data_IF_852421766969
#
_entry.id   IF_852421766969
#
_cell.length_a   1.000
_cell.length_b   1.000
_cell.length_c   1.000
_cell.angle_alpha   90.00
_cell.angle_beta   90.00
_cell.angle_gamma   90.00
#
_symmetry.space_group_name_H-M   'P 1'
#
loop_
_entity.id
_entity.type
_entity.pdbx_description
1 polymer ?
#
# COMPACT_ATOMS: atom_id res chain seq x y z
N UNK A 1 7.39 -47.90 -33.89
CA UNK A 1 7.94 -46.90 -35.29
C UNK A 1 8.33 -45.41 -34.64
N UNK A 2 9.02 -44.68 -34.13
CA UNK A 2 9.12 -43.29 -33.23
C UNK A 2 9.75 -42.79 -34.13
N UNK A 3 8.55 -41.44 -34.33
CA UNK A 3 9.24 -40.11 -35.23
C UNK A 3 9.60 -39.07 -34.05
N UNK A 4 10.80 -39.05 -34.84
CA UNK A 4 11.60 -38.04 -34.57
C UNK A 4 11.46 -36.95 -35.42
N UNK A 5 11.23 -36.01 -34.53
CA UNK A 5 10.66 -34.30 -35.73
C UNK A 5 12.18 -33.73 -35.05
N UNK A 6 13.00 -32.98 -35.83
CA UNK A 6 13.86 -31.99 -35.28
C UNK A 6 13.66 -30.48 -35.88
N UNK A 7 13.50 -29.76 -34.95
CA UNK A 7 13.22 -27.92 -35.61
C UNK A 7 14.62 -28.00 -35.12
N UNK A 8 15.45 -27.07 -36.30
CA UNK A 8 16.43 -26.14 -36.26
C UNK A 8 15.80 -24.87 -36.09
N UNK A 9 15.86 -24.22 -35.15
CA UNK A 9 15.98 -22.62 -34.91
C UNK A 9 17.35 -22.07 -34.99
N UNK A 10 17.97 -20.87 -35.21
CA UNK A 10 18.72 -20.57 -35.68
C UNK A 10 18.92 -19.63 -34.01
N UNK A 11 19.56 -20.07 -33.11
CA UNK A 11 20.56 -20.00 -32.13
C UNK A 11 20.48 -19.80 -30.63
N UNK A 12 19.57 -20.98 -29.98
CA UNK A 12 19.39 -22.23 -29.06
C UNK A 12 19.01 -23.08 -29.49
N UNK A 13 19.52 -24.29 -29.48
CA UNK A 13 19.30 -25.66 -29.88
C UNK A 13 18.69 -26.63 -28.11
N UNK A 14 17.39 -27.18 -28.32
CA UNK A 14 16.92 -27.95 -27.19
C UNK A 14 16.03 -29.22 -28.16
N UNK A 15 16.63 -29.99 -27.05
CA UNK A 15 16.19 -31.61 -27.00
C UNK A 15 15.06 -31.62 -26.30
N UNK A 16 13.73 -31.55 -27.32
CA UNK A 16 12.69 -32.15 -26.11
C UNK A 16 12.10 -33.85 -26.80
N UNK A 17 12.46 -34.59 -25.40
CA UNK A 17 11.90 -36.26 -26.27
C UNK A 17 10.88 -36.21 -24.76
N UNK A 18 10.01 -36.51 -25.72
CA UNK A 18 8.50 -36.58 -25.19
C UNK A 18 8.21 -38.49 -25.23
N UNK A 19 8.30 -38.77 -24.18
CA UNK A 19 7.71 -40.26 -24.15
C UNK A 19 5.91 -40.50 -23.67
N UNK A 20 5.26 -41.20 -24.64
CA UNK A 20 4.06 -41.64 -24.36
C UNK A 20 3.62 -42.52 -23.50
N UNK A 21 3.65 -42.19 -22.43
CA UNK A 21 3.54 -43.05 -21.62
C UNK A 21 3.36 -43.20 -20.46
N UNK A 22 3.13 -42.01 -19.82
CA UNK A 22 3.10 -42.24 -18.15
C UNK A 22 3.05 -40.22 -17.84
N UNK A 23 1.99 -39.72 -17.16
CA UNK A 23 1.72 -38.89 -16.81
C UNK A 23 2.35 -38.65 -15.17
N UNK A 24 3.16 -38.49 -14.88
CA UNK A 24 3.61 -38.35 -13.55
C UNK A 24 5.29 -38.00 -13.56
N UNK A 25 5.90 -36.74 -13.30
CA UNK A 25 6.80 -36.10 -12.99
C UNK A 25 7.62 -35.68 -14.53
N UNK A 26 7.55 -35.07 -14.63
CA UNK A 26 8.70 -33.97 -15.60
C UNK A 26 10.05 -33.53 -14.86
N UNK A 27 10.81 -34.31 -14.76
CA UNK A 27 12.29 -33.44 -14.18
C UNK A 27 13.28 -32.98 -15.63
N UNK A 28 13.19 -31.81 -14.77
CA UNK A 28 13.86 -31.06 -16.12
C UNK A 28 15.41 -31.02 -15.34
N UNK A 29 15.84 -31.84 -16.07
CA UNK A 29 17.73 -32.02 -15.73
C UNK A 29 18.18 -31.25 -16.72
N UNK A 30 18.86 -29.99 -15.52
CA UNK A 30 19.77 -28.84 -16.58
C UNK A 30 21.45 -29.53 -16.24
N UNK A 31 21.56 -29.67 -17.71
CA UNK A 31 22.88 -30.29 -17.98
C UNK A 31 23.86 -28.73 -17.74
N UNK A 32 25.04 -29.00 -17.42
CA UNK A 32 26.00 -27.78 -16.88
C UNK A 32 26.59 -27.45 -18.09
N UNK A 33 27.41 -26.33 -17.44
CA UNK A 33 28.12 -25.17 -18.54
C UNK A 33 28.69 -25.00 -17.49
N UNK A 34 30.02 -25.72 -18.03
CA UNK A 34 31.73 -25.78 -17.00
C UNK A 34 32.05 -24.31 -18.69
N UNK A 35 31.89 -23.02 -17.95
CA UNK A 35 32.82 -21.62 -18.35
C UNK A 35 33.82 -21.31 -17.80
N UNK A 36 35.14 -21.77 -17.86
CA UNK A 36 36.28 -20.69 -16.95
C UNK A 36 36.63 -19.88 -17.85
N UNK A 37 35.93 -18.70 -17.20
CA UNK A 37 36.47 -17.03 -17.35
C UNK A 37 36.27 -16.55 -16.62
N UNK A 38 37.68 -16.73 -16.13
CA UNK A 38 38.30 -15.42 -14.69
C UNK A 38 37.64 -14.26 -14.58
N UNK A 39 36.87 -14.25 -13.37
CA UNK A 39 36.18 -13.09 -12.76
C UNK A 39 37.26 -12.38 -11.95
N UNK A 40 38.06 -11.11 -12.65
CA UNK A 40 38.33 -10.16 -12.06
C UNK A 40 37.30 -9.43 -11.13
N UNK A 41 37.35 -9.48 -10.10
CA UNK A 41 36.63 -8.34 -8.93
C UNK A 41 36.93 -6.91 -9.42
N UNK A 42 35.69 -6.26 -9.96
CA UNK A 42 36.21 -4.66 -9.53
C UNK A 42 36.31 -4.06 -8.25
N UNK A 43 37.25 -2.87 -8.67
CA UNK A 43 37.81 -2.31 -7.54
C UNK A 43 37.04 -1.86 -6.64
N UNK A 44 37.32 -2.08 -5.03
CA UNK A 44 36.47 -1.25 -4.37
C UNK A 44 36.55 0.13 -3.73
N UNK A 45 35.53 0.71 -3.99
CA UNK A 45 35.23 2.19 -3.40
C UNK A 45 36.24 2.04 -2.25
N UNK A 46 36.46 3.35 -2.08
CA UNK A 46 37.39 3.75 -0.64
C UNK A 46 36.60 4.02 0.33
N UNK A 47 36.87 4.13 1.61
CA UNK A 47 35.83 4.31 2.53
C UNK A 47 35.45 5.22 2.90
N UNK A 48 34.09 5.32 3.16
CA UNK A 48 33.23 6.89 3.31
C UNK A 48 33.45 6.95 4.71
N UNK A 49 34.19 8.32 5.27
CA UNK A 49 34.72 8.61 6.21
C UNK A 49 32.95 9.54 7.00
N UNK A 50 32.52 8.57 8.05
CA UNK A 50 31.46 9.57 8.92
C UNK A 50 31.46 10.93 9.58
N UNK A 51 30.69 11.67 8.15
CA UNK A 51 30.30 12.70 8.48
C UNK A 51 29.91 13.50 9.59
N UNK A 52 30.51 14.01 10.56
CA UNK A 52 30.04 14.37 11.50
C UNK A 52 28.66 15.26 11.64
N UNK A 53 27.40 15.02 12.52
CA UNK A 53 25.78 15.58 12.22
C UNK A 53 26.63 17.00 13.11
N UNK A 54 26.47 18.18 12.81
CA UNK A 54 26.24 19.07 13.63
C UNK A 54 24.76 19.19 14.15
N UNK A 55 24.32 18.78 15.34
CA UNK A 55 23.36 19.28 15.76
C UNK A 55 23.20 21.26 15.89
N UNK A 56 22.26 21.28 14.49
CA UNK A 56 21.81 22.91 14.97
C UNK A 56 20.75 23.01 16.01
N UNK A 57 21.28 23.40 17.03
CA UNK A 57 19.84 23.89 17.97
C UNK A 57 19.41 25.16 17.43
N UNK A 58 17.92 24.99 17.04
CA UNK A 58 17.10 26.03 16.63
C UNK A 58 16.56 26.45 18.23
N UNK A 59 17.02 27.59 18.37
CA UNK A 59 16.76 28.63 19.46
C UNK A 59 14.71 28.75 19.05
N UNK A 60 14.09 28.80 19.66
CA UNK A 60 13.00 28.96 19.43
C UNK A 60 12.14 30.66 20.73
N UNK A 61 12.71 31.49 20.42
CA UNK A 61 12.39 32.96 20.92
C UNK A 61 11.23 33.18 21.03
N UNK A 62 10.51 32.90 21.83
CA UNK A 62 8.76 33.41 21.88
C UNK A 62 8.81 34.17 23.23
N UNK A 63 9.09 35.66 23.04
CA UNK A 63 8.19 36.23 23.86
C UNK A 63 6.89 36.00 23.70
N UNK A 64 6.13 35.96 25.17
CA UNK A 64 6.05 37.20 26.38
C UNK A 64 4.66 37.80 26.06
N UNK A 65 4.22 37.56 27.12
CA UNK A 65 2.68 38.24 27.32
C UNK A 65 2.43 37.94 28.79
N UNK A 66 3.05 38.77 29.93
CA UNK A 66 2.49 39.31 31.11
C UNK A 66 1.08 39.50 31.28
N UNK A 67 -0.07 38.39 31.84
CA UNK A 67 -1.26 38.79 32.51
C UNK A 67 -1.12 38.93 33.55
N UNK A 68 -1.41 40.48 33.71
CA UNK A 68 -1.94 41.48 35.54
C UNK A 68 -3.26 40.49 36.13
N UNK A 69 -2.55 40.57 37.30
CA UNK A 69 -3.60 40.44 38.04
C UNK A 69 -4.50 41.38 38.84
N UNK A 70 -5.88 41.52 38.83
CA UNK A 70 -6.42 42.94 39.23
C UNK A 70 -6.25 42.89 40.91
N UNK A 71 -5.72 44.37 41.57
CA UNK A 71 -5.90 45.10 42.70
C UNK A 71 -7.48 44.89 43.17
N UNK A 72 -7.14 44.32 44.58
CA UNK A 72 -8.07 44.25 45.32
C UNK A 72 -7.81 45.42 46.29
N UNK A 73 -8.66 46.10 46.97
CA UNK A 73 -8.67 47.32 47.29
C UNK A 73 -8.75 47.03 49.18
N UNK A 74 -7.75 47.80 49.39
CA UNK A 74 -7.88 47.88 51.12
C UNK A 74 -8.98 48.50 51.87
N UNK A 75 -9.72 48.20 52.90
CA UNK A 75 -10.16 48.76 53.90
C UNK A 75 -9.65 49.73 54.69
N UNK A 76 -10.08 50.29 55.46
CA UNK A 76 -9.40 51.32 56.53
C UNK A 76 -8.95 50.88 57.72
N UNK A 77 -7.84 51.20 58.42
CA UNK A 77 -7.61 51.09 59.69
C UNK A 77 -9.03 51.40 60.71
N UNK A 78 -9.57 50.52 61.79
CA UNK A 78 -10.30 51.57 62.96
C UNK A 78 -9.41 50.77 63.96
N UNK A 79 -8.49 52.07 65.04
CA UNK A 79 -7.80 51.95 65.98
C UNK A 79 -8.57 51.49 67.48
N UNK A 80 -8.22 51.05 67.95
CA UNK A 80 -8.21 51.20 70.05
C UNK A 80 -9.16 49.85 70.51
N UNK A 81 -8.81 48.94 71.19
CA UNK A 81 -8.58 49.17 72.55
C UNK A 81 -7.64 47.66 73.34
N UNK A 82 -6.78 48.15 74.20
CA UNK A 82 -6.18 46.76 74.73
C UNK A 82 -6.92 46.01 75.82
N UNK A 83 -6.31 44.95 75.98
CA UNK A 83 -6.67 44.05 76.67
C UNK A 83 -5.13 43.03 76.59
N UNK A 84 -4.51 42.93 77.71
CA UNK A 84 -3.40 41.86 78.12
C UNK A 84 -3.98 40.54 78.35
N UNK A 85 -3.97 39.67 77.71
CA UNK A 85 -4.53 38.07 78.32
C UNK A 85 -3.43 37.68 79.15
N UNK A 86 -3.70 36.96 80.02
CA UNK A 86 -2.61 36.32 81.14
C UNK A 86 -2.47 34.89 80.60
N UNK A 87 -0.89 34.98 80.97
CA UNK A 87 0.14 34.22 80.85
C UNK A 87 -0.33 32.42 81.36
N UNK A 88 -1.29 32.27 80.09
CA UNK A 88 -1.43 30.58 80.90
C UNK A 88 -0.41 29.69 79.81
N UNK A 89 0.67 29.30 80.54
CA UNK A 89 1.69 28.36 80.05
C UNK A 89 1.18 26.51 80.41
N UNK A 90 1.67 26.29 78.95
CA UNK A 90 1.31 24.86 78.68
C UNK A 90 0.00 23.99 78.51
N UNK A 91 -0.15 23.85 77.22
CA UNK A 91 -1.08 22.62 76.50
C UNK A 91 -0.64 23.00 74.68
N UNK A 92 0.59 23.32 74.14
CA UNK A 92 0.46 23.20 72.74
C UNK A 92 1.04 22.14 71.77
N UNK A 93 1.27 21.31 72.48
CA UNK A 93 1.90 19.84 71.90
C UNK A 93 0.60 18.85 70.93
N UNK A 94 -0.27 18.75 71.50
CA UNK A 94 -1.09 17.73 70.71
C UNK A 94 -2.06 18.52 69.55
N UNK A 95 -2.29 19.73 69.50
CA UNK A 95 -2.60 20.89 68.14
C UNK A 95 -1.45 20.60 66.88
N UNK A 96 -0.42 20.61 67.22
CA UNK A 96 0.89 20.75 66.20
C UNK A 96 0.81 19.41 65.50
N UNK A 97 1.27 18.22 66.62
CA UNK A 97 0.86 16.81 66.39
C UNK A 97 0.00 16.75 65.38
N UNK A 98 -1.77 17.00 64.91
CA UNK A 98 -2.76 17.15 64.58
C UNK A 98 -2.23 17.28 62.79
N UNK A 99 -2.21 18.85 63.30
CA UNK A 99 -1.42 19.62 62.02
C UNK A 99 -0.56 19.07 60.79
N UNK A 100 0.42 18.59 61.29
CA UNK A 100 1.34 17.75 60.71
C UNK A 100 1.35 16.59 60.58
N UNK A 101 0.29 15.60 60.77
CA UNK A 101 -0.51 14.73 60.40
C UNK A 101 -1.27 14.80 59.32
N UNK A 102 -2.25 15.95 59.56
CA UNK A 102 -2.99 16.30 58.14
C UNK A 102 -2.62 17.05 56.84
N UNK A 103 -1.19 17.36 57.18
CA UNK A 103 -0.14 18.23 56.14
C UNK A 103 0.41 16.79 55.32
N UNK A 104 1.29 15.96 55.82
CA UNK A 104 1.97 14.34 55.61
C UNK A 104 0.77 13.73 54.67
N UNK A 105 -0.70 13.60 55.31
CA UNK A 105 -1.60 12.74 54.36
C UNK A 105 -1.71 13.62 53.64
N UNK A 106 -1.72 15.02 52.83
CA UNK A 106 -2.28 15.85 51.97
C UNK A 106 -0.89 15.64 51.06
N UNK A 107 -0.29 15.70 51.51
CA UNK A 107 1.36 15.49 50.64
C UNK A 107 1.50 14.06 49.87
N UNK A 108 1.04 12.92 51.07
CA UNK A 108 1.25 11.79 50.66
C UNK A 108 -0.05 11.42 49.37
N UNK A 109 -1.19 12.19 49.45
CA UNK A 109 -1.82 11.79 48.68
C UNK A 109 -2.01 12.52 47.42
N UNK A 110 -1.58 13.63 47.29
CA UNK A 110 -0.38 14.65 46.29
C UNK A 110 0.18 13.61 45.88
N UNK A 111 1.22 13.03 46.23
CA UNK A 111 2.25 12.20 45.35
C UNK A 111 1.76 11.16 45.17
N UNK A 112 0.91 10.41 45.48
CA UNK A 112 0.00 9.04 45.32
C UNK A 112 -1.19 9.53 43.43
N UNK A 113 -1.44 11.27 43.97
CA UNK A 113 -2.26 11.50 42.55
C UNK A 113 -1.10 11.68 41.75
N UNK A 114 -0.54 12.30 41.74
CA UNK A 114 0.61 12.86 40.55
C UNK A 114 1.54 11.41 40.07
N UNK A 115 1.63 10.34 40.76
CA UNK A 115 1.97 9.04 40.11
C UNK A 115 0.94 8.54 39.27
N UNK A 116 -0.41 8.57 39.63
CA UNK A 116 -1.48 7.86 39.18
C UNK A 116 -2.02 8.76 37.60
N UNK A 117 -1.56 10.00 37.94
CA UNK A 117 -1.89 10.40 36.63
C UNK A 117 -0.29 10.50 35.86
N UNK A 118 0.86 10.07 35.93
CA UNK A 118 1.80 10.38 35.08
C UNK A 118 1.49 8.71 34.42
N UNK A 119 1.65 7.85 35.47
CA UNK A 119 0.97 6.29 34.81
C UNK A 119 -0.27 6.21 33.40
N UNK A 120 -1.48 6.86 34.24
CA UNK A 120 -2.16 6.79 33.21
C UNK A 120 -1.67 7.88 32.00
N UNK A 121 -0.66 8.95 31.85
CA UNK A 121 -0.03 9.60 30.49
C UNK A 121 0.83 8.71 29.70
N UNK A 122 1.44 7.69 30.58
CA UNK A 122 2.34 6.85 30.04
C UNK A 122 2.13 5.64 29.23
N UNK A 123 0.54 5.00 29.99
CA UNK A 123 -0.33 3.69 29.64
C UNK A 123 -0.79 4.19 28.26
N UNK A 124 -1.73 5.99 28.03
CA UNK A 124 -2.49 6.77 27.00
C UNK A 124 -1.44 6.88 26.20
N UNK A 125 -0.09 7.09 25.83
CA UNK A 125 1.06 7.39 25.01
C UNK A 125 1.44 5.94 24.31
N UNK A 126 1.51 4.87 25.16
CA UNK A 126 1.81 4.04 24.78
C UNK A 126 0.66 2.98 24.11
N UNK A 127 -0.74 3.32 24.79
CA UNK A 127 -1.56 2.59 23.66
C UNK A 127 -2.08 3.37 22.40
N UNK A 128 -1.43 5.28 22.40
CA UNK A 128 -1.31 5.66 21.40
C UNK A 128 -0.28 4.71 19.82
N UNK A 129 0.48 4.44 20.61
CA UNK A 129 1.65 4.18 20.17
C UNK A 129 1.71 3.09 19.23
N UNK A 130 0.63 1.96 19.96
CA UNK A 130 0.27 0.64 19.92
C UNK A 130 -0.72 1.01 18.57
N UNK A 131 -1.52 0.92 18.91
CA UNK A 131 -2.44 1.54 17.62
C UNK A 131 -2.05 1.89 16.46
N UNK A 132 -1.51 2.53 16.48
CA UNK A 132 -0.65 3.72 15.15
C UNK A 132 0.26 2.83 14.80
N UNK A 133 0.93 1.65 15.21
CA UNK A 133 1.96 0.50 14.61
C UNK A 133 1.15 -0.51 13.92
N UNK A 134 -0.09 -0.82 14.80
CA UNK A 134 -1.22 -1.90 13.99
C UNK A 134 -1.82 -1.33 13.08
N UNK A 135 -2.20 0.26 13.01
CA UNK A 135 -3.28 0.51 12.09
C UNK A 135 -2.21 0.54 10.27
N UNK A 136 -0.75 1.01 11.11
CA UNK A 136 0.12 0.71 9.72
C UNK A 136 0.95 -0.49 9.39
N UNK A 137 0.39 -1.56 9.95
CA UNK A 137 1.05 -2.74 10.05
C UNK A 137 -0.01 -3.74 8.75
N UNK A 138 -1.45 -3.07 9.43
CA UNK A 138 -2.85 -3.45 8.92
C UNK A 138 -2.96 -2.74 7.45
N UNK A 139 -2.06 -1.71 7.20
CA UNK A 139 -2.12 -0.85 5.40
C UNK A 139 -1.00 -1.52 4.87
N UNK A 140 0.01 -1.80 5.80
CA UNK A 140 1.10 -2.63 4.82
C UNK A 140 0.65 -3.60 4.55
N UNK A 141 -0.12 -4.57 5.26
CA UNK A 141 -0.81 -5.69 4.99
C UNK A 141 -1.45 -5.66 3.78
N UNK A 142 -2.90 -5.06 3.56
CA UNK A 142 -3.73 -4.34 2.62
C UNK A 142 -3.05 -4.25 1.64
N UNK A 143 -1.86 -3.46 1.51
CA UNK A 143 -1.24 -2.65 0.11
C UNK A 143 -0.27 -4.23 -0.39
N UNK A 144 0.34 -4.94 0.30
CA UNK A 144 0.65 -6.60 -0.15
C UNK A 144 -0.56 -7.41 -0.91
N UNK A 145 -1.12 -7.51 -0.34
CA UNK A 145 -2.61 -8.13 -0.58
C UNK A 145 -2.56 -7.36 -1.72
N UNK A 146 -3.01 -6.25 -2.08
CA UNK A 146 -3.90 -5.57 -3.45
C UNK A 146 -2.52 -5.69 -4.47
N UNK A 147 -1.07 -5.56 -3.78
CA UNK A 147 -0.47 -5.83 -5.61
C UNK A 147 -0.18 -7.05 -5.93
N UNK A 148 -0.51 -8.16 -5.17
CA UNK A 148 -0.31 -9.61 -5.52
C UNK A 148 -1.61 -9.79 -6.41
N UNK A 149 -2.75 -8.84 -5.88
CA UNK A 149 -4.22 -9.14 -6.62
C UNK A 149 -3.71 -8.98 -8.20
N UNK A 150 -3.22 -7.65 -8.21
CA UNK A 150 -2.57 -6.99 -9.36
C UNK A 150 -1.93 -7.99 -10.03
N UNK A 151 -0.78 -8.14 -9.60
CA UNK A 151 0.41 -9.11 -10.27
C UNK A 151 0.10 -10.62 -11.08
N UNK A 152 -1.12 -10.96 -9.81
CA UNK A 152 -1.87 -12.16 -10.62
C UNK A 152 -2.75 -11.65 -12.31
N UNK A 153 -3.63 -11.05 -11.33
CA UNK A 153 -4.50 -10.28 -12.50
C UNK A 153 -4.07 -9.97 -14.12
N UNK A 154 -2.93 -9.25 -13.51
CA UNK A 154 -2.14 -8.84 -14.84
C UNK A 154 -1.07 -10.50 -16.08
N UNK A 155 -0.75 -11.34 -14.87
CA UNK A 155 -0.30 -12.40 -15.54
C UNK A 155 -1.87 -13.59 -16.34
N UNK A 156 -2.98 -13.04 -15.54
CA UNK A 156 -3.80 -13.60 -16.44
C UNK A 156 -3.89 -12.75 -17.78
N UNK A 157 -4.30 -11.64 -17.79
CA UNK A 157 -4.32 -10.30 -18.70
C UNK A 157 -3.38 -11.07 -19.94
N UNK A 158 -2.09 -11.06 -19.46
CA UNK A 158 -1.18 -10.96 -20.50
C UNK A 158 -1.37 -12.34 -20.99
N UNK A 159 -1.44 -13.49 -20.09
CA UNK A 159 -1.65 -15.60 -21.00
C UNK A 159 -3.11 -15.38 -21.67
N UNK A 160 -4.17 -14.74 -21.54
CA UNK A 160 -5.58 -14.43 -22.28
C UNK A 160 -5.02 -13.50 -23.68
N UNK A 161 -4.15 -12.31 -23.48
CA UNK A 161 -4.06 -11.27 -24.33
C UNK A 161 -3.04 -12.29 -25.60
N UNK A 162 -1.90 -13.45 -24.88
CA UNK A 162 -1.31 -13.96 -25.71
C UNK A 162 -2.27 -15.09 -27.07
N UNK A 163 -3.16 -15.50 -26.32
CA UNK A 163 -4.06 -16.05 -27.19
C UNK A 163 -4.88 -15.57 -27.56
N UNK A 164 -5.44 -14.62 -27.49
CA UNK A 164 -5.93 -13.56 -28.75
C UNK A 164 -5.38 -12.77 -29.79
N UNK A 165 -4.05 -12.77 -29.37
CA UNK A 165 -3.14 -12.37 -30.38
C UNK A 165 -2.63 -13.35 -31.24
N UNK A 166 -2.95 -14.72 -30.60
CA UNK A 166 -2.33 -15.98 -32.26
C UNK A 166 -3.20 -16.21 -32.77
N UNK A 167 -2.88 -16.14 -34.06
CA UNK A 167 -3.58 -16.61 -35.01
C UNK A 167 -4.15 -18.16 -35.31
N UNK A 168 -4.64 -18.40 -34.43
CA UNK A 168 -4.71 -20.05 -34.31
C UNK A 168 -6.42 -20.43 -34.00
N UNK A 169 -7.26 -20.64 -35.68
CA UNK A 169 -8.13 -21.03 -35.76
C UNK A 169 -8.42 -22.74 -35.30
N UNK A 170 -7.21 -23.37 -34.58
CA UNK A 170 -7.34 -24.72 -34.40
C UNK A 170 -8.26 -25.24 -33.15
N UNK A 171 -8.23 -24.13 -32.05
CA UNK A 171 -9.48 -24.71 -31.47
C UNK A 171 -10.66 -24.47 -31.42
N UNK A 172 -11.15 -25.18 -32.11
CA UNK A 172 -12.89 -25.12 -32.45
C UNK A 172 -13.73 -24.44 -31.04
N UNK A 173 -12.92 -24.48 -30.32
CA UNK A 173 -13.59 -23.79 -28.42
C UNK A 173 -13.83 -22.58 -28.51
N UNK A 174 -12.88 -22.01 -29.23
CA UNK A 174 -13.95 -20.07 -29.25
C UNK A 174 -14.63 -20.13 -30.55
N UNK A 175 -16.01 -21.19 -30.29
CA UNK A 175 -16.81 -20.62 -31.15
C UNK A 175 -17.81 -19.10 -30.83
N UNK A 176 -16.97 -18.32 -31.33
CA UNK A 176 -17.15 -17.00 -31.45
C UNK A 176 -16.70 -15.76 -30.09
N UNK A 177 -16.00 -14.76 -29.80
CA UNK A 177 -15.17 -14.64 -28.81
C UNK A 177 -16.65 -13.26 -28.27
N UNK A 178 -16.61 -13.75 -26.87
CA UNK A 178 -17.70 -12.94 -26.41
C UNK A 178 -17.07 -11.45 -25.58
N UNK A 179 -18.20 -10.36 -25.27
CA UNK A 179 -17.58 -9.68 -24.50
C UNK A 179 -16.51 -9.52 -23.57
N UNK A 180 -17.32 -11.04 -22.58
CA UNK A 180 -16.46 -11.90 -21.32
C UNK A 180 -15.21 -12.03 -21.09
N UNK A 181 -14.85 -12.77 -22.68
CA UNK A 181 -13.21 -13.37 -23.02
C UNK A 181 -12.14 -12.20 -23.30
N UNK A 182 -12.74 -11.00 -23.71
CA UNK A 182 -12.12 -10.35 -23.52
C UNK A 182 -11.07 -9.59 -22.37
N UNK A 183 -9.92 -9.89 -22.39
CA UNK A 183 -9.07 -9.15 -21.44
C UNK A 183 -8.79 -7.88 -21.08
N UNK A 184 -9.99 -7.11 -20.52
CA UNK A 184 -9.72 -5.64 -19.85
C UNK A 184 -9.07 -5.86 -19.32
N UNK A 185 -8.46 -4.13 -18.88
CA UNK A 185 -7.62 -4.12 -18.23
C UNK A 185 -7.82 -3.96 -16.56
N UNK A 186 -8.33 -4.48 -16.06
CA UNK A 186 -9.12 -4.23 -15.05
C UNK A 186 -8.43 -5.19 -14.20
N UNK A 187 -8.39 -5.21 -12.24
CA UNK A 187 -8.30 -5.82 -11.53
C UNK A 187 -9.54 -6.89 -11.66
N UNK A 188 -10.10 -7.95 -12.39
CA UNK A 188 -11.35 -8.63 -11.91
C UNK A 188 -10.60 -9.66 -10.19
N UNK A 189 -11.41 -8.83 -9.29
CA UNK A 189 -11.38 -9.92 -8.08
C UNK A 189 -11.51 -11.18 -8.68
N UNK A 190 -11.32 -11.83 -8.47
CA UNK A 190 -12.14 -13.61 -9.09
C UNK A 190 -12.43 -13.35 -7.50
N UNK A 191 -13.74 -13.26 -7.84
CA UNK A 191 -14.79 -13.56 -6.35
C UNK A 191 -15.27 -15.44 -6.75
N UNK A 192 -14.16 -15.84 -6.73
CA UNK A 192 -14.35 -17.42 -6.13
C UNK A 192 -15.80 -17.52 -5.34
N UNK A 193 -16.86 -17.09 -5.70
CA UNK A 193 -17.84 -17.38 -4.84
C UNK A 193 -18.68 -18.57 -6.04
N UNK A 194 -18.66 -19.35 -5.94
CA UNK A 194 -19.71 -20.44 -6.11
C UNK A 194 -21.56 -20.25 -6.02
N UNK A 195 -21.78 -20.09 -7.52
CA UNK A 195 -23.46 -20.32 -7.85
C UNK A 195 -24.02 -20.01 -7.22
N UNK A 196 -24.43 -18.56 -6.57
CA UNK A 196 -25.51 -17.99 -5.75
C UNK A 196 -25.78 -16.43 -6.04
N UNK A 197 -25.13 -15.39 -7.11
CA UNK A 197 -25.52 -14.43 -7.55
C UNK A 197 -25.23 -14.17 -8.88
N UNK A 198 -26.50 -14.48 -9.24
CA UNK A 198 -27.20 -14.17 -11.05
C UNK A 198 -26.70 -12.38 -11.05
N UNK A 199 -25.76 -11.92 -10.86
CA UNK A 199 -25.51 -10.35 -11.71
C UNK A 199 -25.02 -10.93 -12.80
N UNK A 200 -25.23 -10.62 -14.44
CA UNK A 200 -24.35 -10.85 -15.50
C UNK A 200 -23.22 -10.34 -15.31
N UNK A 201 -22.17 -11.31 -15.66
CA UNK A 201 -20.59 -10.66 -15.72
C UNK A 201 -20.34 -9.67 -16.93
N UNK A 202 -21.26 -9.09 -17.86
CA UNK A 202 -21.35 -7.76 -18.61
C UNK A 202 -21.65 -6.71 -17.26
N UNK A 203 -22.78 -6.64 -16.55
CA UNK A 203 -22.87 -5.62 -15.60
C UNK A 203 -21.77 -5.65 -14.92
N UNK A 204 -20.77 -6.26 -14.43
CA UNK A 204 -20.31 -6.09 -13.88
C UNK A 204 -18.63 -5.29 -14.14
N UNK A 205 -18.20 -5.80 -15.69
CA UNK A 205 -17.93 -5.28 -16.65
C UNK A 205 -17.90 -3.18 -16.52
N UNK A 206 -19.27 -3.19 -16.71
CA UNK A 206 -19.39 -1.92 -16.85
C UNK A 206 -18.65 -0.84 -15.56
N UNK A 207 -19.08 -1.53 -14.43
CA UNK A 207 -18.63 -0.92 -13.42
C UNK A 207 -17.38 -0.92 -12.46
N UNK A 208 -16.45 -2.15 -13.20
CA UNK A 208 -15.30 -2.37 -13.76
C UNK A 208 -14.40 -1.54 -14.51
N UNK A 209 -14.59 -0.96 -15.70
CA UNK A 209 -14.56 -0.22 -16.66
C UNK A 209 -14.46 1.10 -16.10
N UNK A 210 -14.54 1.23 -15.10
CA UNK A 210 -14.01 2.74 -14.78
C UNK A 210 -12.47 3.58 -14.90
N UNK A 211 -12.45 4.63 -14.84
CA UNK A 211 -10.85 5.13 -14.91
C UNK A 211 -10.25 4.42 -14.10
N UNK A 212 -10.45 4.65 -12.87
CA UNK A 212 -9.74 4.47 -11.24
C UNK A 212 -9.22 3.27 -11.68
N UNK A 213 -10.09 2.17 -11.56
CA UNK A 213 -9.42 0.28 -12.07
C UNK A 213 -8.84 0.22 -13.07
N UNK A 214 -9.20 0.72 -14.32
CA UNK A 214 -8.23 0.71 -15.49
C UNK A 214 -6.62 2.06 -15.14
N UNK A 215 -6.94 3.04 -14.38
CA UNK A 215 -5.59 3.19 -14.37
C UNK A 215 -4.62 2.57 -12.63
N UNK A 216 -5.71 2.40 -11.87
CA UNK A 216 -4.70 0.98 -10.73
C UNK A 216 -3.81 0.02 -11.52
N UNK A 217 -4.90 -0.08 -12.47
CA UNK A 217 -4.25 -1.68 -13.24
C UNK A 217 -2.84 -1.24 -13.98
N UNK A 218 -3.14 -0.21 -15.15
CA UNK A 218 -1.93 -0.31 -16.12
C UNK A 218 -0.60 0.93 -15.41
N UNK A 219 -1.22 1.39 -14.33
CA UNK A 219 -0.18 2.32 -13.85
C UNK A 219 0.89 1.17 -12.14
N UNK A 220 0.13 0.04 -11.82
CA UNK A 220 0.57 -0.47 -10.51
C UNK A 220 2.42 -0.75 -11.25
N UNK A 221 2.77 -0.80 -10.28
CA UNK A 221 4.53 -1.13 -10.28
C UNK A 221 4.40 -2.65 -10.34
N UNK A 222 3.64 -3.21 -9.52
CA UNK A 222 3.04 -4.58 -9.02
C UNK A 222 3.96 -5.80 -9.91
N UNK A 223 3.62 -5.51 -11.39
CA UNK A 223 4.37 -6.22 -12.42
C UNK A 223 5.40 -5.45 -13.56
N UNK A 224 5.65 -4.41 -13.42
CA UNK A 224 6.89 -3.59 -13.91
C UNK A 224 7.32 -3.17 -13.00
N UNK A 225 8.26 -2.93 -12.20
CA UNK A 225 8.98 -2.07 -11.52
C UNK A 225 9.62 -0.90 -12.48
N UNK A 226 10.30 -1.11 -13.21
CA UNK A 226 11.56 -1.05 -14.20
C UNK A 226 11.02 -0.09 -15.04
N UNK A 227 9.72 -0.09 -15.46
CA UNK A 227 9.15 0.71 -16.70
C UNK A 227 8.57 2.14 -16.38
N UNK A 228 8.88 3.09 -16.96
CA UNK A 228 8.05 4.15 -16.59
C UNK A 228 6.43 4.16 -16.26
N UNK A 229 6.06 5.05 -15.68
CA UNK A 229 3.71 5.10 -15.95
C UNK A 229 3.80 5.33 -17.35
N UNK A 230 4.58 6.56 -17.72
CA UNK A 230 4.42 7.06 -19.02
C UNK A 230 4.44 5.95 -20.42
N UNK A 231 5.67 5.30 -20.03
CA UNK A 231 5.99 4.05 -21.41
C UNK A 231 5.25 2.72 -20.84
N UNK A 232 4.36 2.48 -19.67
CA UNK A 232 3.31 1.73 -19.64
C UNK A 232 2.33 2.41 -20.34
N UNK A 233 1.65 3.74 -19.88
CA UNK A 233 0.39 4.03 -21.07
C UNK A 233 0.65 3.70 -22.94
N UNK A 234 1.90 4.04 -23.14
CA UNK A 234 2.08 3.99 -24.00
C UNK A 234 1.96 2.57 -24.86
N UNK A 235 2.42 1.73 -24.15
CA UNK A 235 2.45 0.35 -24.58
C UNK A 235 1.10 -0.20 -24.90
N UNK A 236 0.01 0.06 -23.43
CA UNK A 236 -1.31 -0.42 -23.28
C UNK A 236 -2.11 0.27 -24.62
N UNK A 237 -1.45 1.28 -24.72
CA UNK A 237 -2.26 2.09 -25.90
C UNK A 237 -2.18 1.70 -27.56
N UNK A 238 -0.76 1.18 -27.55
CA UNK A 238 -0.47 0.66 -28.78
C UNK A 238 -1.01 -0.90 -29.14
N UNK A 239 -1.64 -1.52 -27.59
CA UNK A 239 -2.14 -2.76 -27.20
C UNK A 239 -3.77 -2.60 -27.77
N UNK A 240 -4.42 -1.42 -27.17
CA UNK A 240 -5.80 -1.06 -27.35
C UNK A 240 -6.26 0.08 -28.86
N UNK A 241 -5.01 -0.34 -29.38
CA UNK A 241 -5.66 0.89 -30.90
C UNK A 241 -6.66 0.20 -31.95
N UNK A 242 -7.34 0.65 -32.37
CA UNK A 242 -8.47 0.55 -33.40
C UNK A 242 -7.99 -0.09 -34.28
N UNK A 243 -6.89 0.09 -34.82
CA UNK A 243 -7.05 -0.51 -35.97
C UNK A 243 -5.76 -2.14 -35.37
N UNK A 244 -5.23 -2.47 -34.47
CA UNK A 244 -4.93 -3.57 -34.05
C UNK A 244 -5.43 -4.50 -33.26
N UNK A 245 -7.07 -3.44 -32.74
CA UNK A 245 -8.02 -4.41 -32.22
C UNK A 245 -8.78 -4.63 -33.15
N UNK A 246 -9.20 -4.11 -34.14
CA UNK A 246 -9.94 -4.19 -35.74
C UNK A 246 -10.30 -6.05 -35.62
N UNK A 247 -8.61 -6.97 -35.69
CA UNK A 247 -8.80 -8.01 -35.52
C UNK A 247 -9.44 -8.98 -34.49
N UNK A 248 -9.49 -8.29 -33.35
CA UNK A 248 -9.92 -9.29 -32.51
C UNK A 248 -11.64 -8.86 -32.67
N UNK A 249 -12.34 -7.98 -33.23
CA UNK A 249 -13.82 -7.05 -33.21
C UNK A 249 -14.31 -8.23 -33.99
N UNK A 250 -13.39 -8.57 -34.98
CA UNK A 250 -13.89 -9.32 -36.07
C UNK A 250 -14.20 -10.77 -36.08
N UNK A 251 -13.40 -11.55 -34.45
CA UNK A 251 -13.68 -12.96 -34.32
C UNK A 251 -14.99 -12.64 -32.78
N UNK A 252 -15.07 -11.35 -32.86
CA UNK A 252 -16.38 -11.58 -31.82
C UNK A 252 -17.77 -11.51 -32.30
N UNK A 253 -18.64 -12.35 -31.43
CA UNK A 253 -19.96 -12.53 -31.83
C UNK A 253 -20.66 -11.20 -32.25
N UNK A 254 -21.29 -11.10 -33.38
CA UNK A 254 -22.46 -9.67 -33.68
C UNK A 254 -22.83 -9.36 -32.55
N UNK A 255 -23.59 -9.78 -31.01
CA UNK A 255 -24.70 -9.47 -30.52
C UNK A 255 -23.58 -8.73 -29.82
N UNK A 256 -22.59 -8.79 -29.24
CA UNK A 256 -21.48 -8.40 -28.92
C UNK A 256 -20.63 -7.60 -29.20
N UNK A 257 -20.53 -6.96 -30.10
CA UNK A 257 -19.45 -6.28 -31.53
C UNK A 257 -19.81 -5.31 -31.21
N UNK A 258 -20.83 -4.26 -30.52
CA UNK A 258 -21.22 -3.06 -30.25
C UNK A 258 -20.44 -2.79 -28.97
N UNK A 259 -21.01 -3.38 -27.94
CA UNK A 259 -20.50 -3.63 -26.30
C UNK A 259 -18.92 -3.70 -26.80
N UNK A 260 -18.09 -4.42 -27.01
CA UNK A 260 -16.57 -4.62 -27.48
C UNK A 260 -16.10 -3.20 -28.02
N UNK A 261 -16.35 -2.76 -29.04
CA UNK A 261 -16.40 -1.25 -29.45
C UNK A 261 -16.61 -0.55 -28.50
N UNK A 262 -17.52 -0.10 -27.79
CA UNK A 262 -17.34 0.76 -26.77
C UNK A 262 -16.64 0.55 -25.67
N UNK A 263 -16.29 -0.43 -25.05
CA UNK A 263 -15.36 -0.63 -23.90
C UNK A 263 -14.03 -0.44 -24.24
N UNK A 264 -13.57 -0.84 -26.09
CA UNK A 264 -12.41 -0.26 -26.17
C UNK A 264 -12.32 1.39 -25.77
N UNK A 265 -13.67 1.89 -26.46
CA UNK A 265 -13.19 3.50 -26.57
C UNK A 265 -13.20 3.68 -25.15
N UNK A 266 -13.61 3.26 -24.10
CA UNK A 266 -14.25 3.51 -22.97
C UNK A 266 -12.38 3.49 -22.00
N UNK A 267 -11.29 2.55 -22.89
CA UNK A 267 -10.41 2.23 -22.31
C UNK A 267 -9.09 3.08 -22.93
N UNK A 268 -9.33 3.12 -24.09
CA UNK A 268 -8.49 4.30 -25.32
C UNK A 268 -8.27 5.76 -23.99
N UNK A 269 -9.76 6.07 -24.39
CA UNK A 269 -9.91 7.43 -23.69
C UNK A 269 -9.41 7.45 -22.28
N UNK A 270 -9.76 6.71 -21.40
CA UNK A 270 -8.85 6.68 -19.81
C UNK A 270 -7.64 6.82 -20.13
N UNK A 271 -6.55 5.94 -21.15
CA UNK A 271 -5.34 5.84 -21.29
C UNK A 271 -4.76 6.85 -22.16
N UNK A 272 -5.72 8.04 -22.83
CA UNK A 272 -5.10 9.13 -23.01
C UNK A 272 -5.14 10.08 -22.28
N UNK A 273 -6.59 10.48 -21.45
CA UNK A 273 -6.38 11.08 -20.19
C UNK A 273 -5.21 11.05 -19.13
N UNK A 274 -4.66 9.15 -18.94
CA UNK A 274 -3.99 9.08 -18.07
C UNK A 274 -2.42 9.79 -18.70
N UNK A 275 -2.13 9.57 -20.08
CA UNK A 275 -1.23 9.99 -21.05
C UNK A 275 -1.03 11.99 -20.84
N UNK A 276 -2.12 12.35 -21.18
CA UNK A 276 -1.98 13.81 -21.23
C UNK A 276 -1.79 14.42 -19.56
N UNK A 277 -2.27 13.58 -18.54
CA UNK A 277 -1.49 14.00 -17.28
C UNK A 277 0.08 14.08 -17.05
N UNK A 278 0.43 12.83 -17.48
CA UNK A 278 1.78 12.72 -17.40
C UNK A 278 2.39 13.45 -18.05
N UNK A 279 2.06 13.92 -19.35
CA UNK A 279 2.57 14.58 -20.19
C UNK A 279 2.67 16.34 -19.18
N UNK A 280 1.94 16.30 -18.76
CA UNK A 280 1.67 18.15 -17.90
C UNK A 280 2.51 18.38 -16.19
N UNK A 281 2.86 17.01 -15.79
CA UNK A 281 3.20 16.57 -14.40
C UNK A 281 5.31 16.51 -15.10
#
# INVERSE_FOLDING_TARGET
MSQRRTYTHSQHSYVVSIDAGSFANIEIVVGGYRRSEGWSPPPTPPPTTPRASTATTRENHGHGYAQQTPSAKRPPFVHLRSRLPPTTRSSSTTTDARSKRAYDEREQQRVAEARRAEARRIAAEEARRLRRQEEEAEERRRRRRRARDIASAWRTYEARWALLSQRQPELGLLSALTFERIPWPVVVADTDDCGATTTPRRRRLDVLLRHEAIREFVLSSAYSPDVSAKDRIRAALRRWHPDKFARVLSQVIESDRDAVAEGMGVVVRCLNDMLERENRS
#
